data_IF_618019745617
#
_entry.id   IF_618019745617
#
_cell.length_a   1.000
_cell.length_b   1.000
_cell.length_c   1.000
_cell.angle_alpha   90.00
_cell.angle_beta   90.00
_cell.angle_gamma   90.00
#
_symmetry.space_group_name_H-M   'P 1'
#
loop_
_entity.id
_entity.type
_entity.pdbx_description
1 polymer ?
#
# COMPACT_ATOMS: atom_id res chain seq x y z
N UNK A 1 -87.97 13.11 -94.65
CA UNK A 1 -87.27 11.92 -93.90
C UNK A 1 -85.62 12.22 -94.25
N UNK A 2 -85.04 13.21 -94.61
CA UNK A 2 -83.24 12.84 -94.66
C UNK A 2 -82.49 13.94 -93.42
N UNK A 3 -83.18 14.26 -92.86
CA UNK A 3 -82.38 15.32 -91.93
C UNK A 3 -81.99 14.69 -90.50
N UNK A 4 -83.32 13.48 -90.07
CA UNK A 4 -83.42 12.93 -88.84
C UNK A 4 -82.09 10.88 -89.13
N UNK A 5 -81.28 10.43 -90.73
CA UNK A 5 -80.55 9.95 -90.92
C UNK A 5 -79.14 10.60 -90.46
N UNK A 6 -79.03 12.03 -90.50
CA UNK A 6 -78.26 12.41 -90.43
C UNK A 6 -77.26 12.75 -88.86
N UNK A 7 -78.65 12.99 -87.82
CA UNK A 7 -78.21 12.87 -86.50
C UNK A 7 -78.05 11.73 -85.78
N UNK A 8 -78.33 10.48 -86.13
CA UNK A 8 -78.16 9.60 -86.01
C UNK A 8 -76.45 9.15 -86.21
N UNK A 9 -76.45 9.78 -87.02
CA UNK A 9 -74.76 9.31 -87.40
C UNK A 9 -73.86 9.77 -86.61
N UNK A 10 -73.94 11.41 -86.83
CA UNK A 10 -73.15 12.17 -85.82
C UNK A 10 -73.54 11.67 -84.32
N UNK A 11 -73.99 11.53 -83.54
CA UNK A 11 -74.89 11.04 -82.41
C UNK A 11 -73.95 9.50 -82.00
N UNK A 12 -73.89 8.72 -82.80
CA UNK A 12 -73.50 7.49 -82.73
C UNK A 12 -71.63 7.66 -83.10
N UNK A 13 -71.44 8.41 -83.58
CA UNK A 13 -70.03 8.92 -84.10
C UNK A 13 -69.51 9.69 -82.56
N UNK A 14 -70.21 10.40 -81.65
CA UNK A 14 -69.74 11.09 -80.48
C UNK A 14 -69.84 9.82 -79.42
N UNK A 15 -70.82 8.94 -79.83
CA UNK A 15 -70.77 7.93 -78.41
C UNK A 15 -70.08 6.96 -78.79
N UNK A 16 -68.99 6.71 -79.73
CA UNK A 16 -67.56 5.69 -80.05
C UNK A 16 -66.96 6.66 -79.43
N UNK A 17 -66.67 7.64 -79.85
CA UNK A 17 -65.49 8.71 -79.28
C UNK A 17 -65.54 8.64 -77.57
N UNK A 18 -66.42 9.14 -77.18
CA UNK A 18 -66.54 8.87 -75.53
C UNK A 18 -66.46 7.78 -75.16
N UNK A 19 -67.33 6.33 -75.68
CA UNK A 19 -66.37 4.97 -75.23
C UNK A 19 -65.27 4.63 -75.54
N UNK A 20 -64.87 5.15 -76.48
CA UNK A 20 -63.02 4.99 -76.48
C UNK A 20 -61.94 5.44 -75.40
N UNK A 21 -62.08 6.92 -75.20
CA UNK A 21 -61.55 8.00 -74.10
C UNK A 21 -62.20 7.31 -72.77
N UNK A 22 -63.37 6.17 -72.56
CA UNK A 22 -63.42 5.71 -71.42
C UNK A 22 -62.65 4.60 -70.74
N UNK A 23 -62.77 3.57 -71.83
CA UNK A 23 -61.95 2.70 -72.38
C UNK A 23 -60.32 2.77 -71.83
N UNK A 24 -59.68 3.71 -72.39
CA UNK A 24 -58.32 4.49 -72.22
C UNK A 24 -58.24 5.02 -70.76
N UNK A 25 -59.10 6.01 -70.44
CA UNK A 25 -59.13 5.96 -69.32
C UNK A 25 -59.23 4.64 -67.92
N UNK A 26 -59.93 3.88 -68.32
CA UNK A 26 -59.95 2.88 -67.26
C UNK A 26 -58.93 2.26 -67.62
N UNK A 27 -57.86 1.79 -68.52
CA UNK A 27 -56.85 1.31 -68.69
C UNK A 27 -55.13 1.73 -68.02
N UNK A 28 -55.56 3.27 -68.15
CA UNK A 28 -54.27 4.29 -67.71
C UNK A 28 -54.57 3.76 -66.30
N UNK A 29 -56.23 4.26 -65.63
CA UNK A 29 -56.15 4.08 -63.97
C UNK A 29 -55.58 2.42 -63.71
N UNK A 30 -56.46 1.63 -64.33
CA UNK A 30 -55.53 -0.01 -63.86
C UNK A 30 -54.14 -0.23 -63.78
N UNK A 31 -53.17 0.74 -64.50
CA UNK A 31 -52.08 0.52 -64.60
C UNK A 31 -51.23 1.29 -63.38
N UNK A 32 -51.87 2.14 -62.55
CA UNK A 32 -51.04 2.94 -61.93
C UNK A 32 -51.84 2.36 -60.39
N UNK A 33 -53.03 2.09 -60.42
CA UNK A 33 -53.76 0.71 -59.34
C UNK A 33 -52.51 -0.45 -59.30
N UNK A 34 -52.43 -1.22 -60.51
CA UNK A 34 -51.51 -1.99 -60.35
C UNK A 34 -49.70 -1.36 -59.65
N UNK A 35 -49.46 -0.44 -60.44
CA UNK A 35 -48.43 -0.40 -59.71
C UNK A 35 -48.61 0.29 -58.54
N UNK A 36 -49.86 0.99 -58.33
CA UNK A 36 -49.56 1.25 -56.29
C UNK A 36 -49.58 0.04 -55.66
N UNK A 37 -50.25 -1.31 -55.97
CA UNK A 37 -50.43 -2.42 -55.05
C UNK A 37 -49.22 -3.45 -55.00
N UNK A 38 -48.27 -2.82 -56.44
CA UNK A 38 -47.06 -3.75 -56.06
C UNK A 38 -45.74 -2.72 -55.37
N UNK A 39 -46.10 -1.28 -55.19
CA UNK A 39 -45.44 -0.71 -53.82
C UNK A 39 -45.74 -0.85 -52.61
N UNK A 40 -46.97 -1.41 -52.61
CA UNK A 40 -48.14 -1.82 -50.84
C UNK A 40 -47.39 -2.98 -50.95
N UNK A 41 -47.57 -3.91 -51.71
CA UNK A 41 -46.78 -5.36 -51.68
C UNK A 41 -45.12 -5.13 -51.29
N UNK A 42 -44.72 -4.59 -51.66
CA UNK A 42 -43.38 -4.30 -51.48
C UNK A 42 -43.23 -3.84 -50.19
N UNK A 43 -44.20 -2.70 -49.53
CA UNK A 43 -43.73 -2.10 -48.39
C UNK A 43 -44.01 -3.55 -47.57
N UNK A 44 -45.65 -4.29 -47.21
CA UNK A 44 -45.70 -4.95 -46.66
C UNK A 44 -44.64 -6.10 -46.34
N UNK A 45 -43.77 -6.53 -47.35
CA UNK A 45 -43.04 -7.38 -47.36
C UNK A 45 -41.30 -7.10 -46.37
N UNK A 46 -41.97 -5.38 -46.33
CA UNK A 46 -40.39 -4.54 -46.05
C UNK A 46 -40.95 -4.74 -44.52
N UNK A 47 -41.99 -4.42 -44.23
CA UNK A 47 -42.39 -4.40 -42.97
C UNK A 47 -42.51 -5.46 -42.30
N UNK A 48 -42.63 -6.98 -42.90
CA UNK A 48 -42.84 -8.44 -42.15
C UNK A 48 -40.98 -8.33 -41.56
N UNK A 49 -40.47 -8.07 -42.72
CA UNK A 49 -39.25 -8.40 -42.74
C UNK A 49 -38.54 -7.59 -41.31
N UNK A 50 -38.82 -6.76 -41.71
CA UNK A 50 -38.68 -5.37 -40.05
C UNK A 50 -39.06 -5.96 -38.86
N UNK A 51 -40.47 -6.55 -38.73
CA UNK A 51 -41.15 -6.78 -37.45
C UNK A 51 -40.38 -8.46 -37.05
N UNK A 52 -39.77 -9.09 -37.94
CA UNK A 52 -39.17 -10.14 -38.09
C UNK A 52 -38.27 -10.25 -37.03
N UNK A 53 -37.10 -9.27 -38.03
CA UNK A 53 -35.97 -8.52 -37.53
C UNK A 53 -36.24 -7.98 -35.80
N UNK A 54 -37.05 -7.47 -35.73
CA UNK A 54 -37.18 -6.92 -34.12
C UNK A 54 -37.19 -7.84 -33.19
N UNK A 55 -38.48 -8.63 -33.79
CA UNK A 55 -38.77 -9.70 -33.18
C UNK A 55 -37.35 -11.24 -32.36
N UNK A 56 -36.66 -10.83 -33.63
CA UNK A 56 -35.61 -11.74 -33.03
C UNK A 56 -34.37 -10.50 -32.40
N UNK A 57 -34.27 -9.54 -32.52
CA UNK A 57 -33.32 -8.78 -32.45
C UNK A 57 -33.36 -8.30 -30.72
N UNK A 58 -34.54 -7.53 -30.45
CA UNK A 58 -35.21 -7.96 -28.92
C UNK A 58 -34.98 -8.64 -27.83
N UNK A 59 -35.26 -9.69 -28.11
CA UNK A 59 -34.86 -10.44 -26.95
C UNK A 59 -33.40 -10.58 -26.79
N UNK A 60 -32.42 -10.85 -27.80
CA UNK A 60 -30.85 -10.98 -27.73
C UNK A 60 -30.64 -9.84 -27.20
N UNK A 61 -30.98 -8.51 -27.20
CA UNK A 61 -30.52 -7.41 -26.77
C UNK A 61 -30.45 -7.61 -25.28
N UNK A 62 -31.76 -7.70 -25.02
CA UNK A 62 -32.65 -7.94 -23.32
C UNK A 62 -31.75 -8.69 -22.73
N UNK A 63 -31.28 -9.95 -23.10
CA UNK A 63 -30.76 -11.20 -22.98
C UNK A 63 -29.29 -10.84 -22.68
N UNK A 64 -28.13 -10.14 -23.65
CA UNK A 64 -27.33 -9.44 -23.74
C UNK A 64 -27.34 -8.31 -22.30
N UNK A 65 -28.11 -7.78 -22.23
CA UNK A 65 -28.40 -6.68 -21.41
C UNK A 65 -28.63 -6.78 -19.41
N UNK A 66 -29.36 -7.79 -19.62
CA UNK A 66 -29.38 -8.45 -18.59
C UNK A 66 -28.39 -9.35 -18.08
N UNK A 67 -27.44 -9.99 -19.09
CA UNK A 67 -25.97 -10.71 -18.63
C UNK A 67 -24.85 -9.61 -18.13
N UNK A 68 -25.15 -8.34 -18.88
CA UNK A 68 -24.04 -7.52 -18.31
C UNK A 68 -24.63 -6.34 -17.31
N UNK A 69 -25.41 -6.18 -16.86
CA UNK A 69 -26.21 -6.01 -15.72
C UNK A 69 -25.93 -7.02 -14.54
N UNK A 70 -26.13 -8.19 -14.47
CA UNK A 70 -25.71 -9.52 -13.06
C UNK A 70 -24.15 -9.47 -13.79
N UNK A 71 -23.20 -9.55 -14.24
CA UNK A 71 -21.85 -8.94 -14.58
C UNK A 71 -21.65 -8.07 -13.56
N UNK A 72 -21.97 -6.72 -13.39
CA UNK A 72 -21.72 -5.50 -13.01
C UNK A 72 -21.92 -5.64 -11.59
N UNK A 73 -23.25 -6.35 -11.46
CA UNK A 73 -23.66 -6.28 -9.43
C UNK A 73 -22.81 -7.48 -8.94
N UNK A 74 -21.92 -8.08 -10.01
CA UNK A 74 -21.31 -9.46 -9.08
C UNK A 74 -20.12 -8.62 -8.75
N UNK A 75 -19.25 -7.85 -10.24
CA UNK A 75 -18.07 -7.38 -9.76
C UNK A 75 -17.98 -6.26 -8.12
N UNK A 76 -19.14 -5.43 -8.62
CA UNK A 76 -19.53 -4.54 -7.14
C UNK A 76 -19.44 -5.49 -5.76
N UNK A 77 -19.98 -6.61 -5.86
CA UNK A 77 -20.19 -7.29 -4.63
C UNK A 77 -18.80 -8.16 -4.33
N UNK A 78 -17.79 -8.03 -5.63
CA UNK A 78 -16.51 -8.89 -4.92
C UNK A 78 -15.58 -7.74 -4.80
N UNK A 79 -15.94 -6.52 -5.16
CA UNK A 79 -15.30 -5.30 -4.95
C UNK A 79 -15.46 -5.04 -3.52
N UNK A 80 -17.10 -5.13 -3.16
CA UNK A 80 -17.10 -4.74 -1.69
C UNK A 80 -16.55 -5.67 -0.75
N UNK A 81 -16.15 -6.94 -0.87
CA UNK A 81 -15.92 -8.48 -0.35
C UNK A 81 -14.23 -7.62 -0.49
N UNK A 82 -13.79 -7.37 -1.11
CA UNK A 82 -11.93 -7.19 -0.91
C UNK A 82 -11.84 -5.80 -0.18
N UNK A 83 -12.40 -4.69 -0.48
CA UNK A 83 -12.35 -3.75 0.50
C UNK A 83 -12.77 -3.99 2.24
N UNK A 84 -13.77 -4.76 2.23
CA UNK A 84 -13.95 -5.93 3.63
C UNK A 84 -12.58 -6.54 4.17
N UNK A 85 -12.39 -7.35 2.96
CA UNK A 85 -10.76 -8.04 3.70
C UNK A 85 -9.95 -7.18 3.89
N UNK A 86 -9.59 -6.37 2.82
CA UNK A 86 -8.98 -5.58 3.23
C UNK A 86 -8.73 -4.73 4.00
N UNK A 87 -9.61 -4.05 5.02
CA UNK A 87 -9.87 -3.52 5.98
C UNK A 87 -9.79 -3.99 7.10
N UNK A 88 -10.31 -5.52 7.47
CA UNK A 88 -9.96 -6.67 8.49
C UNK A 88 -8.69 -6.99 8.19
N UNK A 89 -7.47 -7.33 7.13
CA UNK A 89 -6.34 -7.16 7.32
C UNK A 89 -5.39 -5.86 7.72
N UNK A 90 -5.75 -4.53 7.88
CA UNK A 90 -5.20 -3.57 8.01
C UNK A 90 -5.30 -3.65 9.70
N UNK A 91 -6.59 -4.31 9.80
CA UNK A 91 -6.80 -4.03 11.72
C UNK A 91 -5.98 -5.16 12.19
N UNK A 92 -6.02 -5.96 11.71
CA UNK A 92 -5.07 -7.47 11.77
C UNK A 92 -3.66 -6.90 12.21
N UNK A 93 -3.13 -6.11 11.19
CA UNK A 93 -1.71 -5.73 10.82
C UNK A 93 -1.75 -4.87 12.38
N UNK A 94 -2.29 -3.46 12.22
CA UNK A 94 -2.45 -2.78 13.74
C UNK A 94 -2.17 -3.81 14.90
N UNK A 95 -2.83 -4.76 14.96
CA UNK A 95 -3.07 -5.21 16.09
C UNK A 95 -1.27 -6.54 16.23
N UNK A 96 -1.03 -6.69 15.44
CA UNK A 96 0.07 -7.22 15.30
C UNK A 96 1.11 -6.82 15.60
N UNK A 97 1.18 -4.91 14.70
CA UNK A 97 1.99 -3.99 15.49
C UNK A 97 2.29 -3.69 16.90
N UNK A 98 0.98 -3.39 17.62
CA UNK A 98 0.30 -3.17 18.70
C UNK A 98 1.36 -4.01 19.57
N UNK A 99 1.19 -5.28 19.32
CA UNK A 99 1.74 -6.73 19.90
C UNK A 99 3.03 -6.96 19.93
N UNK A 100 3.78 -6.23 18.69
CA UNK A 100 5.40 -6.34 18.77
C UNK A 100 5.71 -5.44 19.83
N UNK A 101 4.99 -4.29 19.93
CA UNK A 101 5.74 -3.25 20.46
C UNK A 101 5.94 -4.03 22.71
N UNK A 102 4.26 -4.26 22.53
CA UNK A 102 4.06 -5.02 23.94
C UNK A 102 5.24 -6.62 24.21
N UNK A 103 5.82 -7.16 23.04
CA UNK A 103 6.89 -8.13 22.89
C UNK A 103 7.88 -7.59 23.84
N UNK A 104 8.32 -6.23 22.65
CA UNK A 104 9.46 -5.25 23.28
C UNK A 104 9.65 -5.11 24.73
N UNK A 105 8.50 -4.49 25.14
CA UNK A 105 7.96 -4.25 26.52
C UNK A 105 8.72 -5.57 27.81
N UNK A 106 7.89 -6.50 27.20
CA UNK A 106 8.32 -8.52 27.91
C UNK A 106 9.79 -8.47 27.75
N UNK A 107 10.12 -7.81 26.82
CA UNK A 107 11.94 -8.64 26.43
C UNK A 107 12.40 -7.60 27.36
N UNK A 108 12.05 -6.44 27.09
CA UNK A 108 12.58 -5.60 28.63
C UNK A 108 12.34 -5.51 29.91
N UNK A 109 11.41 -6.11 30.43
CA UNK A 109 11.19 -6.56 31.91
C UNK A 109 11.98 -7.76 31.87
N UNK A 110 11.96 -8.64 31.20
CA UNK A 110 12.83 -10.25 30.94
C UNK A 110 14.77 -9.24 31.48
N UNK A 111 14.71 -8.49 30.43
CA UNK A 111 16.29 -8.06 30.54
C UNK A 111 16.43 -7.40 31.58
N UNK A 112 15.71 -6.36 32.03
CA UNK A 112 15.63 -5.77 33.38
C UNK A 112 15.65 -6.65 34.49
N UNK A 113 15.04 -7.37 34.55
CA UNK A 113 15.00 -8.66 35.85
C UNK A 113 16.60 -9.59 35.45
N UNK A 114 17.23 -10.26 34.63
CA UNK A 114 18.30 -10.59 34.43
C UNK A 114 19.10 -9.45 34.74
N UNK A 115 19.09 -8.12 34.77
CA UNK A 115 20.17 -7.04 34.86
C UNK A 115 20.34 -6.82 36.39
N UNK A 116 18.68 -7.33 37.02
CA UNK A 116 19.22 -7.08 38.62
C UNK A 116 19.68 -8.40 38.82
N UNK A 117 19.74 -9.61 38.03
CA UNK A 117 20.08 -10.31 38.98
C UNK A 117 21.95 -10.49 38.93
N UNK A 118 22.59 -9.94 37.38
CA UNK A 118 23.67 -9.96 37.45
C UNK A 118 24.12 -8.77 38.52
N UNK A 119 23.73 -7.35 38.81
CA UNK A 119 24.05 -6.49 39.42
C UNK A 119 24.07 -7.57 41.02
N UNK A 120 23.05 -8.33 41.35
CA UNK A 120 23.82 -9.22 42.82
C UNK A 120 24.75 -9.84 42.54
N UNK A 121 24.81 -10.57 41.58
CA UNK A 121 26.41 -11.46 41.50
C UNK A 121 27.60 -10.74 41.53
N UNK A 122 27.64 -9.73 41.06
CA UNK A 122 28.98 -8.02 41.03
C UNK A 122 28.69 -8.07 42.19
N UNK A 123 28.04 -7.45 42.90
CA UNK A 123 27.94 -7.48 44.26
C UNK A 123 28.51 -8.65 44.97
N UNK A 124 27.96 -9.22 45.08
CA UNK A 124 28.49 -10.67 45.97
C UNK A 124 30.10 -11.18 45.58
N UNK A 125 30.43 -10.63 44.24
CA UNK A 125 31.63 -10.91 43.92
C UNK A 125 32.58 -10.07 44.88
N UNK A 126 32.13 -8.52 44.52
CA UNK A 126 33.16 -7.39 45.25
C UNK A 126 33.23 -8.12 46.58
N UNK A 127 32.50 -7.99 47.28
CA UNK A 127 32.23 -8.48 48.46
C UNK A 127 33.18 -9.87 48.80
N UNK A 128 33.05 -10.94 48.41
CA UNK A 128 34.12 -11.42 48.48
C UNK A 128 35.41 -11.40 47.89
N UNK A 129 35.41 -10.57 47.05
CA UNK A 129 37.20 -10.05 46.79
C UNK A 129 37.63 -9.20 47.88
N UNK A 130 36.35 -8.33 48.05
CA UNK A 130 37.73 -7.45 49.46
C UNK A 130 37.30 -7.50 50.88
N UNK A 131 36.02 -9.04 51.15
CA UNK A 131 36.57 -9.95 51.80
C UNK A 131 38.13 -10.87 52.38
N UNK A 132 38.47 -11.22 50.71
CA UNK A 132 40.08 -11.87 50.42
C UNK A 132 40.83 -10.80 50.24
N UNK A 133 41.05 -9.80 49.94
CA UNK A 133 41.64 -8.61 49.99
C UNK A 133 42.25 -8.27 51.75
N UNK A 134 41.19 -7.94 52.43
CA UNK A 134 41.38 -7.48 53.91
C UNK A 134 42.13 -8.62 54.03
N UNK A 135 41.92 -10.00 54.16
CA UNK A 135 43.23 -11.23 54.57
C UNK A 135 44.31 -11.11 53.74
N UNK A 136 44.83 -10.34 52.32
CA UNK A 136 45.90 -10.33 52.04
C UNK A 136 46.83 -8.96 51.01
N UNK A 137 45.91 -7.96 52.02
CA UNK A 137 46.79 -6.53 51.94
C UNK A 137 47.43 -5.91 50.92
N UNK A 138 46.63 -6.11 49.77
CA UNK A 138 47.30 -5.24 48.49
C UNK A 138 46.38 -4.09 48.04
N UNK A 139 47.05 -3.05 47.71
CA UNK A 139 45.92 -2.11 47.51
C UNK A 139 45.65 -2.40 45.65
N UNK A 140 44.21 -0.97 45.57
CA UNK A 140 43.54 -1.24 44.39
C UNK A 140 44.36 -0.15 43.05
N UNK A 141 43.91 -0.99 42.16
CA UNK A 141 43.56 -0.07 40.85
C UNK A 141 42.79 0.54 40.74
N UNK A 142 43.19 1.75 39.47
CA UNK A 142 42.06 2.75 39.14
C UNK A 142 40.63 1.96 38.77
N UNK A 143 40.03 2.59 39.51
CA UNK A 143 38.81 1.68 39.26
C UNK A 143 37.39 3.02 38.07
N UNK A 144 36.99 2.64 37.15
CA UNK A 144 36.18 3.10 36.82
C UNK A 144 35.11 3.66 37.13
N UNK A 145 34.95 5.21 37.00
CA UNK A 145 34.11 6.08 37.76
C UNK A 145 32.84 5.73 37.80
N UNK A 146 32.35 4.71 37.03
CA UNK A 146 30.94 3.80 37.60
C UNK A 146 31.63 2.62 37.42
N UNK A 147 31.22 1.42 38.68
CA UNK A 147 30.92 -0.16 38.73
C UNK A 147 29.86 -0.52 37.75
N UNK A 148 29.75 -1.64 37.00
CA UNK A 148 29.00 -2.09 36.08
C UNK A 148 27.92 -1.71 36.82
N UNK A 149 27.41 -2.27 38.13
CA UNK A 149 26.02 -1.64 38.78
C UNK A 149 25.28 -0.27 38.23
N UNK A 150 26.36 0.83 38.55
CA UNK A 150 26.03 2.30 38.63
C UNK A 150 25.35 2.42 36.65
N UNK A 151 26.59 2.15 36.03
CA UNK A 151 26.62 2.29 34.77
C UNK A 151 24.69 1.85 34.30
N UNK A 152 24.41 0.44 34.52
CA UNK A 152 23.31 -0.14 33.91
C UNK A 152 22.28 0.67 34.64
N UNK A 153 22.11 1.16 36.15
CA UNK A 153 21.22 1.63 36.64
C UNK A 153 20.70 2.81 36.21
N UNK A 154 21.78 3.96 35.46
CA UNK A 154 21.69 5.24 34.38
C UNK A 154 21.05 5.03 33.36
N UNK A 155 21.45 3.69 32.72
CA UNK A 155 21.08 3.16 31.33
C UNK A 155 19.78 2.70 31.45
N UNK A 156 19.37 1.99 32.77
CA UNK A 156 17.62 1.76 32.82
C UNK A 156 16.82 3.08 33.02
N UNK A 157 17.15 3.96 33.79
CA UNK A 157 16.95 5.35 33.81
C UNK A 157 16.98 6.34 32.83
N UNK A 158 17.24 5.98 31.97
CA UNK A 158 17.74 6.79 30.75
C UNK A 158 17.19 6.30 29.49
N UNK A 159 16.32 5.09 29.38
CA UNK A 159 15.59 4.39 28.94
C UNK A 159 14.02 4.55 29.36
N UNK A 160 14.10 4.57 30.61
CA UNK A 160 12.45 4.89 30.62
C UNK A 160 12.30 6.59 30.50
N UNK A 161 13.64 7.20 30.33
CA UNK A 161 13.32 8.96 29.96
C UNK A 161 13.24 8.84 28.65
N UNK A 162 13.53 7.58 27.44
CA UNK A 162 13.26 7.93 26.14
C UNK A 162 11.83 7.01 25.80
N UNK A 163 11.70 6.01 27.07
CA UNK A 163 10.41 5.38 26.73
C UNK A 163 8.64 6.49 27.36
N UNK A 164 9.19 7.04 27.85
CA UNK A 164 8.10 9.00 28.06
C UNK A 164 8.43 9.96 27.35
N UNK A 165 8.90 9.47 26.13
CA UNK A 165 9.44 10.98 25.06
C UNK A 165 10.10 11.85 25.55
N UNK A 166 10.78 11.59 26.82
CA UNK A 166 11.49 12.46 27.47
C UNK A 166 12.91 12.51 27.14
N UNK A 167 12.67 12.70 25.52
CA UNK A 167 14.51 12.34 24.91
C UNK A 167 15.47 13.34 25.13
N UNK A 168 15.13 14.59 26.10
CA UNK A 168 16.24 15.70 26.19
C UNK A 168 16.73 14.82 27.68
N UNK A 169 15.95 14.23 28.60
CA UNK A 169 17.00 13.84 29.71
C UNK A 169 17.68 12.13 29.21
N UNK A 170 17.03 12.22 28.54
CA UNK A 170 17.25 10.24 27.32
C UNK A 170 18.71 10.66 27.32
N UNK A 171 18.57 11.41 26.18
CA UNK A 171 19.87 11.90 26.00
C UNK A 171 21.33 12.39 26.32
N UNK A 172 20.42 13.19 27.62
CA UNK A 172 21.96 13.80 28.77
C UNK A 172 22.29 12.10 29.17
N UNK A 173 21.41 11.19 29.61
CA UNK A 173 21.75 10.22 30.09
C UNK A 173 22.64 9.34 29.63
N UNK A 174 22.27 8.97 28.35
CA UNK A 174 23.01 8.12 27.33
C UNK A 174 24.74 8.91 27.09
N UNK A 175 24.56 9.89 26.76
CA UNK A 175 25.55 10.73 26.46
C UNK A 175 26.71 10.60 28.08
N UNK A 176 26.15 10.67 29.31
CA UNK A 176 26.84 10.60 30.14
C UNK A 176 27.77 9.13 30.14
N UNK A 177 27.13 8.19 29.72
CA UNK A 177 27.56 6.67 29.71
C UNK A 177 27.90 6.32 28.82
N UNK A 178 28.33 6.96 27.37
CA UNK A 178 29.06 6.40 26.40
C UNK A 178 30.32 6.98 26.27
N UNK A 179 30.35 8.91 27.61
CA UNK A 179 31.40 9.56 27.87
C UNK A 179 32.38 8.70 28.71
N UNK A 180 31.79 7.96 30.16
CA UNK A 180 31.92 7.69 30.79
C UNK A 180 33.25 6.30 31.08
N UNK A 181 32.59 5.04 29.82
CA UNK A 181 33.20 3.96 29.86
C UNK A 181 32.66 3.61 27.91
N UNK A 182 33.79 3.96 27.49
CA UNK A 182 33.03 2.97 25.85
C UNK A 182 33.60 0.94 25.91
N UNK A 183 34.12 0.91 27.15
CA UNK A 183 34.17 -0.41 27.09
C UNK A 183 33.56 -1.48 27.97
N UNK A 184 32.16 -0.94 28.30
CA UNK A 184 31.23 -1.55 29.02
C UNK A 184 29.92 -2.36 28.12
N UNK A 185 30.19 -3.26 29.01
CA UNK A 185 29.01 -4.08 28.40
C UNK A 185 27.59 -3.46 27.51
N UNK A 186 27.63 -2.21 27.79
CA UNK A 186 25.97 -1.48 27.22
C UNK A 186 26.34 -0.27 26.73
N UNK A 187 28.02 -0.22 26.50
CA UNK A 187 28.61 1.00 25.71
C UNK A 187 27.44 1.29 24.62
N UNK A 188 27.42 0.02 23.59
CA UNK A 188 27.38 0.08 22.55
C UNK A 188 25.83 0.41 22.23
N UNK A 189 25.13 -0.51 23.23
CA UNK A 189 23.59 -0.21 23.23
C UNK A 189 23.12 1.35 23.83
N UNK A 190 24.42 2.01 24.91
CA UNK A 190 24.30 3.58 24.54
C UNK A 190 23.87 4.30 23.94
N UNK A 191 25.32 4.13 22.66
CA UNK A 191 25.56 4.74 21.70
C UNK A 191 24.53 4.61 20.79
N UNK A 192 23.87 3.41 20.70
CA UNK A 192 22.92 3.16 19.27
C UNK A 192 21.27 4.20 20.46
N UNK A 193 21.21 4.00 21.37
CA UNK A 193 20.08 4.35 21.93
C UNK A 193 20.07 6.25 21.93
N UNK A 194 21.31 6.68 22.49
CA UNK A 194 21.55 7.79 21.82
C UNK A 194 21.28 8.53 20.38
N UNK A 195 21.47 7.65 19.90
CA UNK A 195 21.06 7.94 18.16
C UNK A 195 19.62 7.96 18.19
N UNK A 196 18.96 6.81 18.96
CA UNK A 196 17.55 6.56 18.59
C UNK A 196 16.84 8.01 19.36
N UNK A 197 17.24 8.66 20.45
CA UNK A 197 16.72 9.51 21.28
C UNK A 197 16.67 11.43 19.82
N UNK A 198 18.15 11.03 19.21
CA UNK A 198 18.06 12.33 18.62
C UNK A 198 17.29 11.93 17.30
N UNK A 199 16.74 10.95 16.76
CA UNK A 199 16.11 10.46 15.53
C UNK A 199 14.55 10.77 15.86
N UNK A 200 14.09 10.19 17.26
CA UNK A 200 12.63 10.66 18.14
C UNK A 200 12.46 11.75 17.85
N UNK A 201 13.76 12.80 18.24
CA UNK A 201 13.74 14.75 18.07
C UNK A 201 13.93 15.01 16.68
N UNK A 202 14.00 13.53 15.62
CA UNK A 202 13.69 14.37 14.16
C UNK A 202 15.16 15.50 14.08
N UNK A 203 16.26 15.24 14.99
CA UNK A 203 17.77 15.61 14.95
C UNK A 203 18.33 14.77 14.04
N UNK A 204 18.03 14.61 12.76
CA UNK A 204 18.91 13.04 12.27
C UNK A 204 20.15 13.00 11.74
N UNK A 205 20.76 14.54 11.52
CA UNK A 205 21.81 14.57 11.20
C UNK A 205 23.14 14.47 12.23
N UNK A 206 22.59 14.84 13.62
CA UNK A 206 23.19 14.53 15.01
C UNK A 206 23.10 12.95 15.16
N UNK A 207 22.38 12.12 14.69
CA UNK A 207 21.26 10.89 14.83
C UNK A 207 22.37 10.07 13.67
N UNK A 208 22.71 10.15 12.74
CA UNK A 208 23.60 9.95 12.16
C UNK A 208 25.07 9.54 12.51
N UNK A 209 25.60 10.65 13.12
CA UNK A 209 26.24 10.90 13.91
C UNK A 209 27.00 9.63 14.85
N UNK A 210 25.99 9.43 15.47
CA UNK A 210 25.66 8.92 17.13
C UNK A 210 25.25 7.49 16.35
N UNK A 211 24.80 7.13 15.54
CA UNK A 211 24.32 5.98 14.92
C UNK A 211 25.67 5.11 14.50
N UNK A 212 26.86 6.27 13.50
CA UNK A 212 27.80 5.77 13.18
C UNK A 212 29.10 5.12 13.91
N UNK A 213 28.44 5.94 15.09
CA UNK A 213 29.65 5.05 16.34
C UNK A 213 29.55 4.24 16.68
N UNK A 214 28.17 3.61 16.21
CA UNK A 214 28.05 2.16 17.21
C UNK A 214 28.86 0.93 16.35
N UNK A 215 29.76 1.17 14.91
CA UNK A 215 30.75 0.66 14.34
C UNK A 215 31.81 0.33 14.89
N UNK A 216 32.01 1.17 15.58
CA UNK A 216 33.31 1.15 16.22
C UNK A 216 33.39 0.69 17.52
N UNK A 217 32.14 -0.05 17.92
CA UNK A 217 32.32 -0.98 19.11
C UNK A 217 32.52 -2.74 18.54
N UNK A 218 33.66 -3.31 19.12
CA UNK A 218 33.93 -4.42 18.24
C UNK A 218 33.12 -5.82 18.88
N UNK A 219 31.79 -6.31 17.94
CA UNK A 219 30.75 -7.40 17.88
C UNK A 219 30.14 -6.61 18.56
N UNK A 220 29.77 -5.67 18.39
CA UNK A 220 28.19 -4.85 18.79
C UNK A 220 27.39 -5.66 18.08
N UNK A 221 26.39 -5.70 18.72
CA UNK A 221 25.15 -6.69 17.93
C UNK A 221 24.02 -5.81 17.57
N UNK A 222 24.28 -4.74 17.64
CA UNK A 222 23.35 -3.32 16.90
C UNK A 222 23.99 -3.15 15.42
N UNK A 223 24.56 -3.66 15.02
CA UNK A 223 25.28 -3.17 13.88
C UNK A 223 23.93 -2.83 12.74
N UNK A 224 23.14 -4.22 12.62
CA UNK A 224 22.26 -4.24 11.89
C UNK A 224 21.22 -3.50 11.94
N UNK A 225 20.71 -2.69 13.26
CA UNK A 225 19.99 -1.69 14.17
C UNK A 225 20.58 -0.23 13.26
N UNK A 226 21.73 -0.14 13.44
CA UNK A 226 22.37 1.40 13.70
C UNK A 226 22.56 1.15 11.78
N UNK A 227 22.32 0.40 11.18
CA UNK A 227 22.82 0.66 9.72
C UNK A 227 21.38 0.97 8.98
N UNK A 228 20.36 0.06 9.38
CA UNK A 228 18.66 0.75 8.84
C UNK A 228 18.16 2.06 9.50
N UNK A 229 18.90 2.37 10.83
CA UNK A 229 18.89 3.97 11.17
C UNK A 229 19.75 5.00 10.75
N UNK A 230 20.57 4.53 9.80
CA UNK A 230 21.46 5.58 9.38
C UNK A 230 20.49 5.46 8.01
N UNK A 231 20.14 4.64 7.25
CA UNK A 231 19.66 4.61 6.27
C UNK A 231 17.95 5.44 6.03
N UNK A 232 17.89 5.43 7.49
CA UNK A 232 16.42 5.83 7.55
C UNK A 232 16.63 7.44 7.55
N UNK A 233 17.66 7.58 8.58
CA UNK A 233 17.88 9.10 8.78
C UNK A 233 18.29 9.77 7.57
N UNK A 234 19.36 9.15 6.39
CA UNK A 234 19.82 9.81 5.19
C UNK A 234 18.47 9.87 4.47
N UNK A 235 17.03 8.84 4.51
CA UNK A 235 16.09 9.16 3.85
C UNK A 235 15.56 10.21 4.21
N UNK A 236 15.36 10.75 5.64
CA UNK A 236 14.58 11.77 6.49
C UNK A 236 15.30 12.97 6.16
N UNK A 237 16.53 13.32 5.73
CA UNK A 237 17.18 14.55 5.35
C UNK A 237 17.17 15.03 3.75
N UNK A 238 16.25 13.89 2.78
CA UNK A 238 16.12 13.85 1.75
C UNK A 238 17.50 13.39 1.04
N UNK A 239 18.31 13.06 1.34
CA UNK A 239 19.64 12.41 0.80
C UNK A 239 19.18 10.98 0.32
N UNK A 240 18.86 10.71 -0.85
CA UNK A 240 18.48 9.48 -1.04
C UNK A 240 19.56 8.79 -1.45
N UNK A 241 20.62 9.63 -2.24
CA UNK A 241 21.98 8.69 -2.68
C UNK A 241 22.68 7.74 -1.75
N UNK A 242 22.71 8.44 -0.09
CA UNK A 242 23.35 8.04 0.66
C UNK A 242 21.90 7.09 1.38
N UNK A 243 21.31 7.37 1.25
CA UNK A 243 20.16 6.38 1.92
C UNK A 243 20.06 4.97 1.01
N UNK A 244 20.10 5.17 -0.12
CA UNK A 244 20.20 3.72 -1.09
C UNK A 244 21.71 2.98 -0.59
N UNK A 245 22.85 3.67 -0.97
CA UNK A 245 23.87 3.07 -0.30
C UNK A 245 23.71 2.45 1.27
N UNK A 246 22.86 3.33 2.10
CA UNK A 246 23.43 2.53 3.78
C UNK A 246 22.34 1.30 3.34
N UNK A 247 20.85 1.27 2.82
CA UNK A 247 20.32 0.25 2.81
C UNK A 247 21.31 -0.90 1.87
N UNK A 248 21.71 -0.81 0.96
CA UNK A 248 22.42 -1.77 -0.02
C UNK A 248 23.69 -2.33 1.00
N UNK A 249 24.09 -1.48 2.00
CA UNK A 249 25.16 -2.41 3.14
C UNK A 249 24.15 -3.81 3.74
N UNK A 250 23.51 -3.36 3.98
CA UNK A 250 22.04 -4.23 4.75
C UNK A 250 22.32 -5.82 3.62
N UNK A 251 21.81 -5.17 2.63
CA UNK A 251 21.96 -6.33 2.11
C UNK A 251 23.16 -7.30 1.66
N UNK A 252 24.11 -7.07 1.57
CA UNK A 252 25.21 -6.90 1.35
C UNK A 252 26.24 -7.38 2.67
N UNK A 253 26.16 -6.78 4.11
CA UNK A 253 26.88 -7.45 5.12
C UNK A 253 25.72 -8.32 6.17
N UNK A 254 24.66 -7.88 6.07
CA UNK A 254 23.72 -8.15 6.78
C UNK A 254 22.46 -9.06 6.23
N UNK A 255 22.36 -10.50 5.80
CA UNK A 255 21.86 -11.12 4.76
C UNK A 255 20.76 -11.85 5.72
N UNK A 256 21.37 -12.01 7.08
CA UNK A 256 20.40 -13.27 8.19
C UNK A 256 19.60 -11.62 8.92
N UNK A 257 19.95 -10.61 8.89
CA UNK A 257 19.25 -9.75 9.45
C UNK A 257 17.17 -9.50 9.85
N UNK A 258 16.98 -9.26 10.01
CA UNK A 258 15.23 -9.14 10.02
C UNK A 258 14.98 -7.82 9.28
N UNK A 259 15.97 -6.82 8.87
CA UNK A 259 16.05 -5.87 8.02
C UNK A 259 16.19 -6.18 6.96
N UNK A 260 16.38 -6.87 6.36
CA UNK A 260 16.81 -7.97 5.24
C UNK A 260 15.92 -7.18 3.95
N UNK A 261 14.10 -7.57 4.33
CA UNK A 261 13.05 -7.72 3.62
C UNK A 261 13.41 -6.31 3.47
N UNK A 262 13.24 -5.76 4.75
CA UNK A 262 13.01 -4.16 4.62
C UNK A 262 13.72 -3.46 3.56
N UNK A 263 15.32 -3.43 3.72
CA UNK A 263 16.08 -2.90 3.13
C UNK A 263 16.17 -3.14 1.54
N UNK A 264 15.57 -4.32 1.30
CA UNK A 264 14.85 -4.48 -0.29
C UNK A 264 14.27 -3.89 -0.85
N UNK A 265 12.71 -3.73 0.30
CA UNK A 265 11.73 -3.03 -0.70
C UNK A 265 12.08 -1.11 -0.76
N UNK A 266 12.78 -0.75 0.05
CA UNK A 266 12.91 0.91 0.51
C UNK A 266 14.01 0.70 -1.13
N UNK A 267 15.38 -0.01 -1.52
CA UNK A 267 15.61 0.00 -2.18
C UNK A 267 15.15 0.39 -3.83
N UNK A 268 13.83 -0.43 -3.81
CA UNK A 268 12.62 -0.78 -4.68
C UNK A 268 12.16 0.81 -5.10
N UNK A 269 11.40 1.20 -3.86
CA UNK A 269 11.10 2.55 -4.05
C UNK A 269 11.76 4.16 -4.24
N UNK A 270 12.96 3.58 -3.94
CA UNK A 270 13.87 4.85 -3.64
C UNK A 270 14.75 4.73 -5.27
N UNK A 271 14.42 3.50 -5.80
CA UNK A 271 15.03 3.33 -7.61
C UNK A 271 13.82 4.01 -8.33
N UNK A 272 12.87 4.00 -8.20
CA UNK A 272 11.50 4.64 -9.45
C UNK A 272 12.00 5.90 -9.19
N UNK A 273 12.09 7.02 -8.22
CA UNK A 273 12.05 8.70 -8.35
C UNK A 273 12.93 8.96 -9.00
#
# INVERSE_FOLDING_TARGET
MKSNKLYVKIAKSLLYVLLIGIVFGQKSSNRELRRLNAKIDRVRVQVDSLETNNAILLPELMAAFKQAVKGKTQQDSITLVLMKRINTLNNKIMMLENRAIFMDSTSLEIFNKLVMIENKIVTLTNSYSEMASLKSGKPLVNEPQYNSAQYKMKYMKSLGHFQNLNYDAAIAGFKELVSVDQTNDLADNSQYWLGECLYGKREYKQAILEFGKVFSFPGTDKDDDAQLKLALCYQNIGNIDKARSEFQKIIDYFPGSEYYPKAKNALKQLSIN
#
